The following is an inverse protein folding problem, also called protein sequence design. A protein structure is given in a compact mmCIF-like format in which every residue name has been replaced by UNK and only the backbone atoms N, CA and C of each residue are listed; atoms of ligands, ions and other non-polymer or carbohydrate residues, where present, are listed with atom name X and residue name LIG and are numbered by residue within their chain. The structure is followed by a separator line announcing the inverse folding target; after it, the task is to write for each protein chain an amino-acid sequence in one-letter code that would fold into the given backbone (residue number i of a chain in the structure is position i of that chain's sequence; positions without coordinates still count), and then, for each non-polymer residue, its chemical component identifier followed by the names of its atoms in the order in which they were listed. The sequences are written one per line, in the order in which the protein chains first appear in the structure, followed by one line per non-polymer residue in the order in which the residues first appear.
data_IF_179409894565
#
_entry.id   IF_179409894565
#
_cell.length_a   1.000
_cell.length_b   1.000
_cell.length_c   1.000
_cell.angle_alpha   90.00
_cell.angle_beta   90.00
_cell.angle_gamma   90.00
#
_symmetry.space_group_name_H-M   'P 1'
#
loop_
_entity.id
_entity.type
_entity.pdbx_description
1 polymer ?
#
# COMPACT_ATOMS: atom_id res chain seq x y z
N UNK A 1 10.25 11.58 -0.39
CA UNK A 1 11.72 11.57 -1.95
C UNK A 1 10.65 11.91 -3.07
N UNK A 2 10.90 13.07 -3.93
CA UNK A 2 10.26 13.72 -5.31
C UNK A 2 10.88 12.65 -6.32
N UNK A 3 9.49 11.64 -6.97
CA UNK A 3 10.21 10.59 -7.94
C UNK A 3 10.36 11.41 -9.49
N UNK A 4 8.70 11.93 -9.75
CA UNK A 4 8.98 12.38 -10.76
C UNK A 4 7.80 13.90 -10.55
N UNK A 5 7.56 14.70 -11.57
CA UNK A 5 6.29 15.58 -10.88
C UNK A 5 5.08 14.96 -11.02
N UNK A 6 4.91 15.83 -10.36
CA UNK A 6 3.48 15.30 -9.79
C UNK A 6 3.24 14.17 -8.79
N UNK A 7 4.82 13.18 -8.33
CA UNK A 7 4.87 12.34 -7.77
C UNK A 7 6.07 12.04 -6.85
N UNK A 8 5.03 11.81 -5.41
CA UNK A 8 6.08 11.88 -4.01
C UNK A 8 5.98 10.36 -3.58
N UNK A 9 7.07 9.73 -3.05
CA UNK A 9 7.19 8.74 -2.18
C UNK A 9 7.21 9.39 -0.71
N UNK A 10 6.27 8.62 -0.19
CA UNK A 10 6.07 9.89 1.39
C UNK A 10 7.18 8.54 2.22
N UNK A 11 7.48 9.29 3.48
CA UNK A 11 8.13 8.27 4.52
C UNK A 11 7.85 8.79 5.50
N UNK A 12 7.06 7.21 5.96
CA UNK A 12 6.39 7.82 7.43
C UNK A 12 6.83 6.47 8.38
N UNK A 13 7.64 7.19 9.27
CA UNK A 13 8.36 6.29 10.59
C UNK A 13 7.17 5.28 11.30
N UNK A 14 7.29 4.46 10.87
CA UNK A 14 6.30 3.95 12.39
C UNK A 14 7.57 3.26 13.34
N UNK A 15 7.15 2.89 14.86
CA UNK A 15 7.87 1.97 15.62
C UNK A 15 7.59 1.03 15.41
N UNK A 16 7.85 -0.24 14.78
CA UNK A 16 7.94 -1.69 15.51
C UNK A 16 8.62 -2.28 16.26
N UNK A 17 7.72 -3.13 17.13
CA UNK A 17 8.39 -3.98 18.10
C UNK A 17 9.97 -4.59 17.65
N UNK A 18 10.48 -4.55 16.27
CA UNK A 18 11.82 -4.80 15.57
C UNK A 18 12.34 -3.77 15.43
N UNK A 19 11.99 -2.88 15.48
CA UNK A 19 12.76 -1.11 15.77
C UNK A 19 12.29 -0.35 14.74
N UNK A 20 12.70 0.60 14.55
CA UNK A 20 12.46 1.77 13.11
C UNK A 20 12.63 1.40 12.03
N UNK A 21 10.99 1.26 11.72
CA UNK A 21 11.07 1.10 10.05
C UNK A 21 10.18 1.71 9.66
N UNK A 22 10.33 2.66 7.94
CA UNK A 22 9.66 3.23 7.35
C UNK A 22 8.67 2.69 6.60
N UNK A 23 7.28 2.83 6.30
CA UNK A 23 6.61 2.92 5.37
C UNK A 23 6.68 3.69 4.38
N UNK A 24 6.02 3.42 2.59
CA UNK A 24 6.07 4.37 1.77
C UNK A 24 4.69 4.14 1.06
N UNK A 25 3.76 5.15 1.76
CA UNK A 25 2.52 5.61 0.51
C UNK A 25 2.85 6.67 -0.06
N UNK A 26 2.17 6.21 -1.78
CA UNK A 26 2.91 7.11 -2.50
C UNK A 26 1.54 8.33 -2.40
N UNK A 27 2.40 9.62 -3.33
CA UNK A 27 1.56 10.58 -3.45
C UNK A 27 1.45 10.87 -5.10
N UNK A 28 0.26 11.29 -5.38
CA UNK A 28 0.49 11.36 -6.99
C UNK A 28 -0.60 12.79 -7.21
N UNK A 29 -0.20 13.94 -8.01
CA UNK A 29 -1.27 14.57 -8.27
C UNK A 29 -1.30 15.58 -9.24
N UNK A 30 -1.70 15.95 -9.73
CA UNK A 30 -1.92 17.44 -10.35
C UNK A 30 -2.54 18.31 -10.40
N UNK A 31 -2.79 19.06 -11.64
CA UNK A 31 -4.06 20.47 -11.25
C UNK A 31 -5.38 20.39 -10.54
N UNK A 32 -5.80 19.05 -10.64
CA UNK A 32 -7.34 18.69 -10.89
C UNK A 32 -7.73 17.87 -9.73
N UNK A 33 -6.27 16.84 -9.56
CA UNK A 33 -6.85 15.53 -8.61
C UNK A 33 -5.09 15.50 -7.42
N UNK A 34 -5.57 15.20 -6.00
CA UNK A 34 -4.76 14.33 -5.85
C UNK A 34 -5.14 13.12 -5.30
N UNK A 35 -3.79 12.37 -5.11
CA UNK A 35 -4.48 10.85 -4.77
C UNK A 35 -3.26 10.65 -4.19
N UNK A 36 -3.86 9.78 -3.26
CA UNK A 36 -2.72 8.73 -2.02
C UNK A 36 -3.05 7.25 -2.24
N UNK A 37 -2.06 6.60 -2.01
CA UNK A 37 -2.10 5.23 -2.10
C UNK A 37 -1.45 4.84 -0.84
N UNK A 38 -2.59 4.15 -0.74
CA UNK A 38 -2.30 3.59 1.19
C UNK A 38 -1.99 4.79 2.06
N UNK A 39 -2.54 4.55 3.16
CA UNK A 39 -2.75 5.66 3.92
C UNK A 39 -2.18 5.36 5.36
N UNK A 40 -1.32 4.30 5.71
CA UNK A 40 -0.55 4.27 6.90
C UNK A 40 -1.04 3.21 8.07
N UNK A 41 -0.46 3.47 9.34
CA UNK A 41 -1.08 2.85 10.19
C UNK A 41 -2.05 3.74 11.12
N UNK A 42 -2.74 3.30 12.15
CA UNK A 42 -3.77 3.75 13.31
C UNK A 42 -3.05 5.28 13.54
N UNK A 43 -3.70 6.24 13.83
CA UNK A 43 -2.82 7.56 14.27
C UNK A 43 -1.58 7.95 13.44
N UNK A 44 -1.82 8.19 12.38
CA UNK A 44 0.12 8.77 11.84
C UNK A 44 -1.01 9.40 10.43
N UNK A 45 -1.91 9.81 11.07
CA UNK A 45 -2.58 11.44 10.05
C UNK A 45 -1.97 12.43 10.22
N UNK A 46 -1.18 12.57 11.31
CA UNK A 46 -0.59 14.12 11.09
C UNK A 46 0.83 13.92 10.83
N UNK A 47 1.37 13.04 10.54
CA UNK A 47 2.74 12.35 10.19
C UNK A 47 2.44 12.60 8.01
N UNK A 48 1.33 11.76 8.06
CA UNK A 48 0.35 12.04 6.67
C UNK A 48 0.59 13.45 5.79
N UNK A 49 -0.38 13.98 6.89
CA UNK A 49 -0.35 15.74 6.42
C UNK A 49 1.11 16.68 6.39
N UNK A 50 1.89 16.48 7.37
CA UNK A 50 3.38 17.04 7.58
C UNK A 50 4.25 16.47 5.40
N UNK A 51 4.23 15.07 5.75
CA UNK A 51 4.59 14.31 4.58
C UNK A 51 4.17 15.07 3.29
N UNK A 52 2.89 15.28 3.30
CA UNK A 52 2.02 15.95 1.72
C UNK A 52 2.21 17.50 2.07
N UNK A 53 2.35 17.91 3.04
CA UNK A 53 2.94 19.21 3.05
C UNK A 53 4.33 19.54 2.47
N UNK A 54 5.22 18.53 2.70
CA UNK A 54 6.29 18.79 2.00
C UNK A 54 7.01 18.45 0.81
N UNK A 55 5.86 17.40 0.29
CA UNK A 55 5.71 17.63 -0.95
C UNK A 55 4.97 18.70 -1.62
N UNK A 56 4.64 19.95 -0.75
CA UNK A 56 4.65 21.01 -1.66
C UNK A 56 2.74 21.15 -2.15
N UNK A 57 2.31 20.11 -1.50
CA UNK A 57 0.82 20.01 -1.07
C UNK A 57 0.10 20.33 -0.05
N UNK A 58 -1.33 20.63 -0.21
CA UNK A 58 -2.21 20.82 0.93
C UNK A 58 -2.94 19.83 1.12
N UNK A 59 -3.02 18.69 2.29
CA UNK A 59 -3.99 18.41 2.94
C UNK A 59 -5.28 18.30 2.30
N UNK A 60 -5.72 19.35 2.25
CA UNK A 60 -7.46 19.86 1.92
C UNK A 60 -7.43 19.40 0.59
N UNK A 61 -6.54 19.06 -0.37
CA UNK A 61 -7.02 18.57 -2.03
C UNK A 61 -6.70 16.99 -2.08
N UNK A 62 -6.52 16.53 -0.79
CA UNK A 62 -6.59 14.81 -1.14
C UNK A 62 -8.20 14.37 -1.42
N UNK A 63 -8.38 14.31 -2.61
CA UNK A 63 -9.59 14.01 -3.57
C UNK A 63 -10.02 12.64 -3.33
N UNK A 64 -8.53 11.64 -3.21
CA UNK A 64 -8.81 9.89 -2.91
C UNK A 64 -7.81 9.23 -2.74
N UNK A 65 -8.40 8.31 -1.93
CA UNK A 65 -7.25 7.00 -1.61
C UNK A 65 -7.20 6.11 -2.20
N UNK A 66 -6.34 5.52 -3.07
CA UNK A 66 -6.28 4.00 -3.31
C UNK A 66 -5.88 2.92 -2.23
N UNK A 67 -6.13 2.37 -2.07
CA UNK A 67 -6.37 1.08 -0.77
C UNK A 67 -5.72 -0.13 -1.79
N UNK A 68 -4.23 -0.60 -1.64
CA UNK A 68 -3.66 -1.78 -2.57
C UNK A 68 -4.61 -2.84 -1.87
N UNK A 69 -4.71 -2.95 -0.46
CA UNK A 69 -5.03 -4.00 0.03
C UNK A 69 -5.18 -3.96 1.92
N UNK A 70 -6.03 -4.91 2.09
CA UNK A 70 -6.37 -4.59 3.60
C UNK A 70 -5.84 -4.38 4.90
N UNK A 71 -4.12 -4.69 4.76
CA UNK A 71 -3.45 -4.68 5.60
C UNK A 71 -3.37 -3.68 6.91
N UNK A 72 -3.17 -3.50 8.01
CA UNK A 72 -3.76 -2.02 8.87
C UNK A 72 -2.74 -1.30 8.57
N UNK A 73 -1.66 -1.80 7.90
CA UNK A 73 -0.40 -0.63 8.08
C UNK A 73 -0.69 -0.26 6.28
N UNK A 74 -1.82 -0.23 5.49
CA UNK A 74 -2.47 0.06 4.28
C UNK A 74 -3.60 1.17 4.84
N UNK A 75 -4.38 0.83 5.75
CA UNK A 75 -5.54 1.09 5.89
C UNK A 75 -5.86 1.65 7.49
N UNK A 76 -4.62 1.82 7.74
CA UNK A 76 -5.11 2.43 9.36
C UNK A 76 -5.28 3.95 9.70
N UNK A 77 -4.86 4.85 8.72
CA UNK A 77 -4.87 6.16 8.80
C UNK A 77 -6.16 6.45 8.10
N UNK A 78 -7.22 5.59 7.23
CA UNK A 78 -8.26 5.89 6.58
C UNK A 78 -9.47 6.70 7.12
N UNK A 79 -9.73 6.12 8.58
CA UNK A 79 -10.80 6.48 9.22
C UNK A 79 -10.66 8.05 9.42
N UNK A 80 -9.19 8.34 9.82
CA UNK A 80 -8.80 9.34 10.46
C UNK A 80 -8.61 10.81 9.09
N UNK A 81 -8.23 10.17 8.26
CA UNK A 81 -8.07 10.95 6.81
C UNK A 81 -9.67 11.34 6.64
N UNK A 82 -10.64 10.67 6.47
CA UNK A 82 -11.91 10.79 6.04
C UNK A 82 -12.30 11.19 7.01
N UNK A 83 -12.39 11.09 8.33
CA UNK A 83 -13.09 12.19 9.65
C UNK A 83 -12.47 13.57 9.61
N UNK A 84 -11.40 13.89 9.31
CA UNK A 84 -10.32 15.40 9.46
C UNK A 84 -10.24 16.21 7.77
N UNK A 85 -10.89 15.43 6.86
CA UNK A 85 -10.82 16.02 5.50
C UNK A 85 -11.97 16.75 5.94
N UNK A 86 -11.54 18.47 5.01
CA UNK A 86 -13.00 19.58 4.61
C UNK A 86 -14.11 19.04 3.57
N UNK A 87 -13.54 17.76 2.99
CA UNK A 87 -14.74 17.62 1.72
C UNK A 87 -14.65 16.00 1.82
N UNK A 88 -15.12 15.21 0.71
CA UNK A 88 -15.33 14.13 0.57
C UNK A 88 -13.94 13.25 0.07
N UNK A 89 -13.68 12.53 0.74
CA UNK A 89 -12.49 11.47 0.21
C UNK A 89 -12.82 10.77 -0.43
N UNK A 90 -12.61 10.30 -1.45
CA UNK A 90 -13.12 8.89 -2.13
C UNK A 90 -12.22 7.79 -1.77
N UNK A 91 -12.50 6.63 -1.62
CA UNK A 91 -11.76 5.43 -1.28
C UNK A 91 -12.04 4.19 -2.41
N UNK A 92 -10.98 4.12 -3.06
CA UNK A 92 -11.10 3.13 -4.05
C UNK A 92 -10.18 1.63 -3.52
N UNK A 93 -10.46 0.89 -4.25
CA UNK A 93 -10.06 -0.45 -3.95
C UNK A 93 -10.32 -1.64 -4.91
N UNK A 94 -9.94 -2.93 -4.81
CA UNK A 94 -10.23 -4.12 -5.86
C UNK A 94 -11.15 -4.77 -4.57
N UNK A 95 -12.57 -4.60 -5.32
CA UNK A 95 -14.12 -5.84 -4.65
C UNK A 95 -13.43 -6.84 -4.06
N UNK A 96 -12.12 -7.33 -4.15
CA UNK A 96 -11.81 -8.58 -3.47
C UNK A 96 -11.52 -7.84 -1.61
N UNK A 97 -10.76 -6.94 -2.07
CA UNK A 97 -10.85 -6.11 -0.49
C UNK A 97 -11.82 -5.48 0.27
N UNK A 98 -12.51 -5.13 -0.03
CA UNK A 98 -13.66 -4.25 0.29
C UNK A 98 -14.60 -4.67 1.00
N UNK A 99 -14.77 -5.82 1.22
CA UNK A 99 -15.88 -6.87 2.48
C UNK A 99 -14.72 -6.80 3.62
N UNK A 100 -13.58 -6.45 3.41
CA UNK A 100 -12.76 -6.34 4.72
C UNK A 100 -12.17 -5.17 5.16
N UNK A 101 -12.20 -4.40 3.85
CA UNK A 101 -11.83 -2.48 4.42
C UNK A 101 -13.30 -2.11 4.93
N UNK A 102 -14.13 -2.36 4.57
CA UNK A 102 -15.60 -2.25 5.59
C UNK A 102 -15.76 -2.70 6.55
N UNK A 103 -14.99 -3.64 7.21
CA UNK A 103 -15.14 -4.23 8.58
C UNK A 103 -16.84 -5.50 8.29
N UNK A 104 -17.07 -5.79 7.08
CA UNK A 104 -17.74 -6.87 6.97
C UNK A 104 -17.13 -8.36 7.07
N UNK A 105 -15.79 -8.62 6.93
CA UNK A 105 -15.29 -9.52 7.57
C UNK A 105 -13.89 -9.00 7.79
N UNK A 106 -13.53 -9.68 8.93
CA UNK A 106 -12.21 -9.55 9.66
C UNK A 106 -10.64 -9.46 9.15
N UNK A 107 -10.10 -8.84 8.70
CA UNK A 107 -8.77 -9.26 8.38
C UNK A 107 -7.83 -10.16 8.28
N UNK A 108 -7.75 -10.82 7.10
CA UNK A 108 -6.69 -11.65 6.88
C UNK A 108 -6.40 -11.98 7.91
N UNK A 109 -5.01 -11.13 8.18
CA UNK A 109 -3.75 -11.29 9.09
C UNK A 109 -4.07 -10.67 10.52
N UNK A 110 -5.16 -10.38 10.76
CA UNK A 110 -5.38 -9.95 12.39
C UNK A 110 -6.22 -11.15 12.78
N UNK A 111 -5.82 -12.13 12.93
CA UNK A 111 -6.59 -13.86 13.45
C UNK A 111 -5.64 -14.37 14.75
N UNK A 112 -6.88 -14.63 15.77
CA UNK A 112 -6.09 -14.95 16.87
C UNK A 112 -4.90 -15.48 17.48
N UNK A 113 -4.00 -16.44 16.35
CA UNK A 113 -2.78 -17.44 16.45
C UNK A 113 -2.23 -16.70 16.43
N UNK A 114 -2.18 -15.89 15.36
CA UNK A 114 -1.26 -14.79 14.84
C UNK A 114 -0.95 -13.57 16.05
N UNK A 115 -2.30 -13.05 16.72
CA UNK A 115 -1.49 -12.05 17.70
C UNK A 115 -1.89 -12.76 19.06
N UNK A 116 -1.87 -14.33 19.54
CA UNK A 116 -1.47 -14.62 20.57
C UNK A 116 0.14 -14.82 20.70
N UNK A 117 0.73 -15.18 19.52
CA UNK A 117 1.66 -14.92 18.76
C UNK A 117 2.88 -14.06 19.58
N UNK A 118 2.23 -12.86 18.63
CA UNK A 118 3.11 -11.35 18.81
C UNK A 118 2.68 -11.11 20.47
N UNK A 119 1.58 -11.01 21.40
CA UNK A 119 1.28 -10.74 22.48
C UNK A 119 2.88 -11.13 23.01
N UNK A 120 3.34 -12.43 22.74
CA UNK A 120 4.34 -12.96 23.84
C UNK A 120 5.73 -12.23 24.22
N UNK A 121 6.02 -11.57 22.99
CA UNK A 121 7.41 -10.79 23.47
C UNK A 121 7.05 -9.45 23.66
N UNK A 122 5.82 -8.71 23.64
CA UNK A 122 5.20 -7.16 23.76
C UNK A 122 5.48 -6.85 25.39
N UNK A 123 5.67 -5.45 25.88
CA UNK A 123 5.33 -4.78 26.96
C UNK A 123 3.84 -5.12 26.90
N UNK A 124 3.78 -4.69 28.38
CA UNK A 124 2.31 -4.43 29.00
C UNK A 124 1.12 -3.85 28.33
N UNK A 125 2.00 -2.57 27.93
CA UNK A 125 1.29 -1.14 27.30
C UNK A 125 1.17 -1.51 25.66
N UNK A 126 2.34 -2.16 25.26
CA UNK A 126 1.92 -2.74 23.54
C UNK A 126 1.18 -3.92 23.36
N UNK A 127 1.06 -4.68 24.50
CA UNK A 127 0.16 -5.75 24.55
C UNK A 127 -1.40 -5.14 24.41
N UNK A 128 -1.85 -4.28 25.34
CA UNK A 128 -3.00 -3.52 25.49
C UNK A 128 -3.51 -2.94 23.78
N UNK A 129 -2.19 -2.57 23.90
CA UNK A 129 -2.87 -1.10 21.96
C UNK A 129 -2.92 -2.60 21.27
N UNK A 130 -2.13 -3.46 21.31
CA UNK A 130 -2.61 -4.27 20.19
C UNK A 130 -3.97 -5.30 20.19
N UNK A 131 -4.10 -5.43 21.47
CA UNK A 131 -5.95 -6.03 22.04
C UNK A 131 -6.62 -5.12 21.44
N UNK A 132 -6.76 -4.05 22.00
CA UNK A 132 -7.39 -2.59 21.81
C UNK A 132 -7.73 -2.26 19.85
N UNK A 133 -6.68 -2.74 19.20
CA UNK A 133 -6.57 -2.44 18.27
C UNK A 133 -7.01 -3.89 17.26
N UNK A 134 -6.71 -5.07 17.93
CA UNK A 134 -7.45 -6.40 17.37
C UNK A 134 -9.09 -6.07 17.65
N UNK A 135 -9.53 -5.93 18.36
CA UNK A 135 -10.94 -5.95 18.71
C UNK A 135 -11.89 -4.66 18.22
N UNK A 136 -11.19 -3.96 17.71
CA UNK A 136 -11.50 -2.76 16.81
C UNK A 136 -10.67 -2.49 15.31
N UNK A 137 -10.65 -3.02 14.54
CA UNK A 137 -9.33 -2.58 13.56
C UNK A 137 -9.84 -1.65 12.41
N UNK A 138 -9.39 -0.71 11.86
CA UNK A 138 -9.88 0.15 11.19
C UNK A 138 -10.47 -0.23 10.11
N UNK A 139 -11.72 0.72 9.79
CA UNK A 139 -12.57 0.93 8.67
C UNK A 139 -13.13 1.30 8.15
N UNK A 140 -13.09 1.20 6.86
CA UNK A 140 -13.78 2.53 6.26
C UNK A 140 -14.59 1.78 4.99
N UNK A 141 -15.43 2.67 4.41
CA UNK A 141 -15.83 2.76 2.96
C UNK A 141 -15.60 2.93 1.91
N UNK A 142 -15.84 1.70 0.73
CA UNK A 142 -14.94 1.77 -0.45
C UNK A 142 -15.91 2.26 -0.98
N UNK A 143 -15.63 3.40 -1.86
CA UNK A 143 -17.06 4.11 -2.77
C UNK A 143 -16.27 3.59 -4.21
N UNK A 144 -15.17 3.50 -4.61
CA UNK A 144 -15.46 2.97 -5.86
C UNK A 144 -14.55 1.50 -5.93
N UNK A 145 -14.98 0.34 -6.55
CA UNK A 145 -14.43 -0.81 -6.82
C UNK A 145 -13.64 -0.66 -7.86
N UNK A 146 -12.26 -1.00 -7.98
CA UNK A 146 -11.84 -0.99 -9.47
C UNK A 146 -11.23 -2.17 -9.90
N UNK A 147 -10.71 -2.32 -11.33
CA UNK A 147 -10.51 -3.70 -11.57
C UNK A 147 -9.50 -3.79 -12.60
N UNK A 148 -9.02 -5.21 -12.97
CA UNK A 148 -7.65 -5.54 -13.31
C UNK A 148 -7.55 -4.70 -15.13
N UNK A 149 -6.56 -4.15 -15.28
CA UNK A 149 -6.42 -3.23 -16.73
C UNK A 149 -7.33 -1.66 -16.31
N UNK A 150 -7.76 -1.53 -15.37
CA UNK A 150 -8.86 -0.44 -15.81
C UNK A 150 -7.79 1.05 -15.73
N UNK A 151 -8.01 2.18 -16.45
CA UNK A 151 -7.11 3.21 -16.31
C UNK A 151 -8.07 4.30 -15.72
N UNK A 152 -7.45 4.68 -14.56
CA UNK A 152 -8.11 5.29 -13.89
C UNK A 152 -7.79 7.10 -14.17
N UNK A 153 -8.86 7.89 -14.71
CA UNK A 153 -8.17 9.45 -15.56
C UNK A 153 -7.66 10.95 -14.62
N UNK A 154 -6.84 10.20 -13.34
CA UNK A 154 -5.64 10.60 -12.83
C UNK A 154 -4.57 10.79 -13.06
N UNK A 155 -4.10 12.41 -12.33
CA UNK A 155 -2.52 12.12 -12.38
C UNK A 155 -1.89 11.82 -13.84
N UNK A 156 -2.88 11.89 -14.76
CA UNK A 156 -1.74 11.61 -16.30
C UNK A 156 -2.14 9.64 -16.57
N UNK A 157 -3.07 9.04 -15.59
CA UNK A 157 -3.47 7.72 -16.26
C UNK A 157 -2.62 7.12 -15.21
N UNK A 158 -3.62 6.15 -14.27
CA UNK A 158 -3.07 5.04 -13.07
C UNK A 158 -3.94 4.17 -13.84
N UNK A 159 -3.06 3.09 -14.38
CA UNK A 159 -3.37 1.70 -14.37
C UNK A 159 -3.52 0.94 -13.20
N UNK A 160 -4.70 0.15 -12.87
CA UNK A 160 -4.76 -0.65 -11.93
C UNK A 160 -4.18 -2.52 -12.39
N UNK A 161 -3.03 -2.89 -11.40
CA UNK A 161 -3.22 -4.29 -12.29
C UNK A 161 -3.44 -5.22 -10.92
N UNK A 162 -4.25 -5.95 -11.34
CA UNK A 162 -4.53 -6.78 -9.91
C UNK A 162 -3.56 -8.25 -10.05
N UNK A 163 -2.61 -8.07 -8.64
CA UNK A 163 -1.85 -8.74 -8.39
C UNK A 163 -1.93 -9.55 -7.12
N UNK A 164 -2.95 -10.92 -7.41
CA UNK A 164 -3.18 -11.42 -6.23
C UNK A 164 -2.48 -12.32 -5.44
N UNK A 165 -2.92 -12.69 -3.93
CA UNK A 165 -1.75 -13.15 -3.20
C UNK A 165 -0.55 -12.89 -2.22
N UNK A 166 -0.42 -11.68 -1.88
CA UNK A 166 -0.52 -11.30 -0.72
C UNK A 166 -1.56 -10.94 0.13
N UNK A 167 -2.51 -10.76 -0.34
CA UNK A 167 -4.20 -10.76 -0.05
C UNK A 167 -4.65 -10.83 -1.21
N UNK A 168 -5.96 -11.59 -1.04
CA UNK A 168 -7.09 -12.00 -2.04
C UNK A 168 -6.82 -11.00 -3.06
N UNK A 169 -7.34 -9.30 -3.08
CA UNK A 169 -8.07 -8.44 -3.89
C UNK A 169 -6.64 -7.91 -4.08
N UNK A 170 -5.16 -7.93 -3.86
CA UNK A 170 -3.79 -7.14 -3.98
C UNK A 170 -3.77 -6.22 -4.92
N UNK A 171 -3.62 -5.21 -4.88
CA UNK A 171 -3.45 -4.58 -6.42
C UNK A 171 -1.91 -3.88 -6.56
N UNK A 172 -1.69 -3.65 -7.58
CA UNK A 172 -0.35 -2.87 -8.18
C UNK A 172 -0.91 -1.60 -8.81
N UNK A 173 -0.29 -0.49 -9.04
CA UNK A 173 -0.23 0.87 -9.61
C UNK A 173 0.58 1.05 -10.42
N UNK A 174 0.56 1.13 -12.07
CA UNK A 174 1.60 1.66 -12.82
C UNK A 174 0.83 3.26 -13.19
N UNK A 175 1.89 3.97 -12.91
CA UNK A 175 1.65 5.38 -13.43
C UNK A 175 1.89 5.68 -14.51
N UNK A 176 0.98 5.63 -15.21
CA UNK A 176 1.42 5.76 -17.02
C UNK A 176 2.51 6.69 -17.50
N UNK A 177 2.31 7.81 -16.61
CA UNK A 177 3.18 8.98 -17.35
C UNK A 177 4.23 9.50 -16.57
N UNK A 178 4.75 8.71 -15.91
CA UNK A 178 5.83 8.77 -14.89
C UNK A 178 6.48 7.13 -14.90
N UNK A 179 5.87 6.52 -15.64
CA UNK A 179 6.67 5.04 -16.03
C UNK A 179 6.95 4.36 -14.44
N UNK A 180 6.14 4.78 -13.21
CA UNK A 180 6.61 4.35 -12.31
C UNK A 180 5.36 3.52 -11.78
N UNK A 181 5.83 2.28 -11.16
CA UNK A 181 5.47 0.78 -10.87
C UNK A 181 5.09 1.14 -9.45
N UNK A 182 3.82 1.14 -8.36
CA UNK A 182 3.68 1.54 -6.73
C UNK A 182 3.22 -0.22 -6.77
N UNK A 183 3.70 -0.82 -5.63
CA UNK A 183 3.76 -2.32 -5.86
C UNK A 183 2.95 -2.77 -4.81
N UNK A 184 2.58 -1.76 -3.99
CA UNK A 184 2.06 -1.93 -2.33
C UNK A 184 3.01 -3.57 -1.60
N UNK A 185 2.76 -4.80 -1.53
CA UNK A 185 3.64 -5.72 -1.00
C UNK A 185 3.41 -6.88 -1.50
N UNK A 186 3.17 -6.77 -2.99
CA UNK A 186 3.97 -7.29 -4.03
C UNK A 186 5.12 -8.16 -4.14
N UNK A 187 6.13 -6.65 -3.75
CA UNK A 187 7.59 -6.96 -3.64
C UNK A 187 8.17 -6.07 -2.59
N UNK A 188 8.88 -5.80 -2.28
CA UNK A 188 10.04 -5.54 -1.31
C UNK A 188 11.06 -4.81 -1.78
N UNK A 189 11.96 -3.75 -1.55
CA UNK A 189 13.32 -3.34 -1.73
C UNK A 189 13.84 -3.40 -0.27
N UNK A 190 14.96 -4.22 -0.46
CA UNK A 190 16.02 -4.55 1.16
C UNK A 190 17.37 -4.51 0.16
N UNK A 191 18.41 -4.12 0.96
CA UNK A 191 20.12 -3.87 0.76
C UNK A 191 20.16 -3.81 -0.53
N UNK A 192 19.21 -2.67 -0.86
CA UNK A 192 19.67 -2.19 -2.55
C UNK A 192 19.01 -2.74 -3.48
N UNK A 193 18.14 -4.11 -3.21
CA UNK A 193 18.16 -4.84 -4.09
C UNK A 193 16.08 -5.08 -4.34
N UNK A 194 15.46 -5.81 -5.15
CA UNK A 194 14.11 -5.71 -5.40
C UNK A 194 13.59 -7.14 -4.89
N UNK A 195 13.02 -7.93 -4.37
CA UNK A 195 13.00 -9.05 -3.76
C UNK A 195 11.63 -9.31 -3.79
N UNK A 196 11.38 -10.88 -4.30
CA UNK A 196 9.94 -11.04 -4.48
C UNK A 196 8.83 -10.91 -3.38
N UNK A 197 7.33 -11.35 -3.42
CA UNK A 197 6.38 -11.57 -1.93
C UNK A 197 7.47 -11.79 -0.75
N UNK A 198 7.03 -11.17 0.44
CA UNK A 198 7.23 -11.73 1.97
C UNK A 198 6.62 -13.11 2.05
N UNK A 199 7.02 -14.04 2.42
CA UNK A 199 6.80 -15.40 2.47
C UNK A 199 6.17 -15.39 3.72
N UNK A 200 6.37 -14.36 4.87
CA UNK A 200 6.26 -14.12 6.58
C UNK A 200 4.54 -13.88 6.36
N UNK A 201 4.57 -13.00 5.84
CA UNK A 201 3.75 -12.09 4.91
C UNK A 201 2.62 -12.22 4.43
N UNK A 202 2.49 -12.98 3.52
CA UNK A 202 1.96 -13.37 2.02
C UNK A 202 0.58 -14.68 2.63
N UNK A 203 -0.48 -14.20 1.46
CA UNK A 203 -1.43 -15.26 2.33
C UNK A 203 -1.16 -16.52 1.58
N UNK A 204 -1.19 -16.41 0.06
CA UNK A 204 -1.18 -17.33 -1.03
C UNK A 204 -0.03 -16.99 -1.78
N UNK A 205 1.23 -17.54 -1.60
CA UNK A 205 2.51 -17.49 -2.54
C UNK A 205 2.05 -18.09 -3.85
N UNK A 206 2.15 -19.08 -4.04
CA UNK A 206 1.89 -19.01 -5.44
C UNK A 206 1.17 -18.19 -6.37
N UNK A 207 -0.12 -17.99 -5.95
CA UNK A 207 -0.87 -16.16 -6.39
C UNK A 207 0.08 -15.21 -6.63
N UNK A 208 0.78 -15.40 -5.59
CA UNK A 208 1.82 -14.18 -5.70
C UNK A 208 2.50 -13.64 -6.57
N UNK A 209 3.67 -15.00 -6.63
CA UNK A 209 4.24 -15.42 -7.49
C UNK A 209 4.10 -15.15 -9.27
N UNK A 210 2.96 -15.99 -9.06
CA UNK A 210 2.02 -15.77 -10.91
C UNK A 210 1.74 -14.53 -11.20
N UNK A 211 1.36 -13.52 -10.11
CA UNK A 211 1.10 -12.40 -10.51
C UNK A 211 2.52 -11.43 -10.53
N UNK A 212 3.48 -11.67 -10.54
CA UNK A 212 4.84 -11.03 -10.87
C UNK A 212 4.66 -10.68 -12.56
N UNK A 213 4.28 -11.68 -13.10
CA UNK A 213 4.36 -12.05 -14.47
C UNK A 213 3.25 -10.92 -15.19
N UNK A 214 2.54 -10.42 -14.43
CA UNK A 214 1.74 -9.44 -15.16
C UNK A 214 2.79 -8.28 -15.01
N UNK A 215 3.15 -7.65 -14.17
CA UNK A 215 4.03 -6.57 -14.16
C UNK A 215 5.45 -6.69 -14.99
N UNK A 216 6.10 -7.55 -15.47
CA UNK A 216 6.71 -7.71 -16.86
C UNK A 216 5.98 -7.05 -18.43
N UNK A 217 4.86 -7.16 -18.31
CA UNK A 217 4.39 -6.56 -19.22
C UNK A 217 4.46 -5.26 -19.57
N UNK A 218 5.15 -4.34 -18.63
CA UNK A 218 4.94 -2.36 -18.14
C UNK A 218 6.63 -2.28 -18.50
N UNK A 219 6.32 -1.09 -19.32
CA UNK A 219 8.25 0.06 -19.20
C UNK A 219 7.89 0.48 -18.26
N UNK A 220 8.68 -0.34 -17.39
CA UNK A 220 9.44 0.50 -15.67
C UNK A 220 9.99 1.08 -15.81
N UNK A 221 9.93 2.04 -15.13
CA UNK A 221 12.00 3.27 -15.00
C UNK A 221 11.63 3.11 -13.28
N UNK A 222 11.32 3.00 -12.53
CA UNK A 222 10.83 3.27 -10.83
C UNK A 222 10.31 2.21 -10.55
N UNK A 223 10.64 1.45 -9.27
CA UNK A 223 9.82 0.62 -8.55
C UNK A 223 9.43 1.46 -7.43
N UNK A 224 8.10 1.36 -6.94
CA UNK A 224 8.47 1.84 -5.56
C UNK A 224 7.40 1.00 -4.66
N UNK A 225 8.40 0.31 -3.63
CA UNK A 225 7.82 -0.29 -3.00
C UNK A 225 7.41 -0.06 -1.32
N UNK A 226 6.38 -0.24 -1.34
CA UNK A 226 5.86 -0.22 0.21
C UNK A 226 6.59 -0.47 1.55
N UNK A 227 7.30 -1.52 1.60
CA UNK A 227 8.45 -1.77 2.69
C UNK A 227 9.40 -1.68 1.88
N UNK A 228 10.56 -0.88 2.22
CA UNK A 228 11.76 -0.95 1.45
C UNK A 228 12.00 0.52 0.77
N UNK A 229 11.13 1.46 -0.02
CA UNK A 229 10.78 2.30 -0.58
C UNK A 229 11.22 1.90 -2.17
N UNK A 230 12.41 2.99 -2.52
CA UNK A 230 12.64 2.61 -4.42
C UNK A 230 13.38 1.71 -4.20
N UNK A 231 13.09 1.48 -6.01
CA UNK A 231 14.17 0.54 -6.75
C UNK A 231 14.43 0.97 -8.41
N UNK A 232 15.68 1.23 -8.93
CA UNK A 232 15.73 1.84 -10.31
C UNK A 232 16.66 0.93 -10.59
N UNK A 233 17.72 0.28 -10.20
CA UNK A 233 18.22 -0.55 -11.27
C UNK A 233 18.11 -1.86 -11.99
N UNK A 234 17.61 -1.07 -13.36
CA UNK A 234 17.55 -2.41 -14.23
C UNK A 234 15.59 -3.04 -13.47
N UNK A 235 14.97 -1.94 -13.44
CA UNK A 235 13.52 -2.82 -12.86
C UNK A 235 13.04 -4.04 -14.11
N UNK A 236 12.86 -3.78 -14.83
CA UNK A 236 12.31 -4.59 -15.52
C UNK A 236 12.93 -6.04 -16.00
N UNK A 237 14.44 -5.57 -15.87
CA UNK A 237 15.25 -6.92 -15.91
C UNK A 237 14.80 -7.95 -14.95
N UNK A 238 14.82 -6.78 -13.46
CA UNK A 238 14.84 -7.67 -12.69
C UNK A 238 13.53 -8.52 -12.10
N UNK A 239 12.45 -7.74 -12.42
CA UNK A 239 11.24 -8.36 -12.73
C UNK A 239 11.05 -9.82 -13.11
N UNK A 240 11.41 -9.38 -14.83
CA UNK A 240 11.90 -10.73 -15.45
C UNK A 240 12.56 -11.98 -14.52
N UNK A 241 13.40 -11.52 -13.82
CA UNK A 241 14.28 -12.20 -12.92
C UNK A 241 13.09 -12.93 -12.08
N UNK A 242 12.35 -12.36 -11.14
CA UNK A 242 11.97 -12.70 -10.21
C UNK A 242 10.34 -13.53 -10.29
N UNK A 243 9.84 -13.50 -12.02
CA UNK A 243 8.88 -13.69 -12.39
C UNK A 243 9.41 -15.17 -13.46
N UNK A 244 10.92 -15.49 -13.34
CA UNK A 244 10.97 -16.39 -14.23
C UNK A 244 11.09 -17.43 -13.07
N UNK A 245 11.71 -16.75 -11.73
CA UNK A 245 12.05 -17.96 -10.07
C UNK A 245 10.59 -18.41 -10.06
N UNK A 246 9.38 -18.12 -10.83
CA UNK A 246 8.27 -18.22 -10.27
C UNK A 246 7.59 -19.72 -10.95
N UNK A 247 8.63 -20.38 -11.82
CA UNK A 247 8.29 -21.53 -12.50
C UNK A 247 9.22 -22.77 -12.34
N UNK A 248 9.62 -22.50 -10.83
CA UNK A 248 10.41 -23.41 -9.80
C UNK A 248 10.06 -24.19 -8.86
#
# INVERSE_FOLDING_TARGET
MRLADGVEMLELPIRSFTGQNIIHPTLTWDDDTVVLVDAGFPGQLQQIREAVARAGVSFDRLDKVIVTHQDIDHIGGLPDIILESSHKVEVLSHEEEKPYIEGRKPLIKMNQARLSKRLVSLSEEQRQQAEALFANPPKASVDTAVADGEILPYCGGITVIFTPGHTPGHICLYLNKSKILVTGDALVAADGELRGPNPGATYDMDAALKSLKKLTRYDIETVVCYHGGVYRDHPNKRLAELASAADL
#
